data_IF_756824101803
#
_entry.id   IF_756824101803
#
_cell.length_a   1.000
_cell.length_b   1.000
_cell.length_c   1.000
_cell.angle_alpha   90.00
_cell.angle_beta   90.00
_cell.angle_gamma   90.00
#
_symmetry.space_group_name_H-M   'P 1'
#
loop_
_entity.id
_entity.type
_entity.pdbx_description
1 polymer ?
#
# COMPACT_ATOMS: atom_id res chain seq x y z
N UNK A 1 -41.32 40.62 -22.26
CA UNK A 1 -40.02 39.83 -21.72
C UNK A 1 -40.18 39.92 -20.33
N UNK A 2 -40.24 38.36 -19.65
CA UNK A 2 -39.99 37.99 -18.35
C UNK A 2 -38.38 37.73 -18.34
N UNK A 3 -38.01 38.10 -17.35
CA UNK A 3 -36.67 37.09 -17.20
C UNK A 3 -36.64 36.44 -15.65
N UNK A 4 -35.65 35.20 -15.98
CA UNK A 4 -35.82 34.12 -14.73
C UNK A 4 -35.39 34.96 -13.68
N UNK A 5 -35.33 34.56 -12.11
CA UNK A 5 -34.99 35.29 -10.94
C UNK A 5 -33.93 34.60 -10.47
N UNK A 6 -34.15 33.44 -11.02
CA UNK A 6 -32.48 32.41 -10.64
C UNK A 6 -31.35 32.52 -11.27
N UNK A 7 -31.51 32.41 -13.16
CA UNK A 7 -30.32 32.49 -14.18
C UNK A 7 -30.11 33.82 -15.28
N UNK A 8 -31.41 34.33 -14.85
CA UNK A 8 -31.21 35.83 -15.85
C UNK A 8 -31.48 35.26 -17.28
N UNK A 9 -32.31 34.10 -17.75
CA UNK A 9 -32.39 34.10 -18.73
C UNK A 9 -33.73 34.46 -19.40
N UNK A 10 -34.21 35.34 -20.58
CA UNK A 10 -35.37 35.62 -20.64
C UNK A 10 -36.47 34.26 -21.20
N UNK A 11 -37.32 34.69 -20.46
CA UNK A 11 -38.42 33.91 -20.54
C UNK A 11 -39.70 34.29 -20.92
N UNK A 12 -40.51 33.24 -21.80
CA UNK A 12 -42.03 33.79 -22.20
C UNK A 12 -43.26 33.69 -21.40
N UNK A 13 -43.46 34.88 -21.59
CA UNK A 13 -44.94 35.22 -20.57
C UNK A 13 -45.55 34.12 -20.28
N UNK A 14 -45.72 32.83 -21.17
CA UNK A 14 -46.81 31.85 -21.10
C UNK A 14 -46.23 30.49 -20.51
N UNK A 15 -44.52 30.35 -20.28
CA UNK A 15 -43.94 29.34 -19.59
C UNK A 15 -44.10 28.94 -18.29
N UNK A 16 -44.25 27.58 -17.98
CA UNK A 16 -44.01 27.39 -16.29
C UNK A 16 -42.94 27.05 -15.47
N UNK A 17 -41.85 26.93 -16.96
CA UNK A 17 -40.36 26.24 -16.48
C UNK A 17 -39.74 27.10 -17.36
N UNK A 18 -38.52 27.92 -16.55
CA UNK A 18 -37.18 28.18 -17.25
C UNK A 18 -36.58 26.89 -18.14
N UNK A 19 -36.65 27.93 -19.82
CA UNK A 19 -35.56 26.12 -20.76
C UNK A 19 -34.39 25.92 -20.02
N UNK A 20 -34.02 27.20 -19.40
CA UNK A 20 -32.20 26.88 -19.00
C UNK A 20 -31.86 26.53 -18.19
N UNK A 21 -32.34 26.28 -16.86
CA UNK A 21 -32.51 26.14 -15.53
C UNK A 21 -33.75 24.98 -15.05
N UNK A 22 -34.67 25.00 -15.52
CA UNK A 22 -35.66 24.16 -15.33
C UNK A 22 -36.45 24.59 -13.88
N UNK A 23 -36.51 26.12 -13.40
CA UNK A 23 -37.12 26.24 -12.23
C UNK A 23 -38.49 26.74 -12.86
N UNK A 24 -39.56 26.23 -11.89
CA UNK A 24 -40.54 26.75 -12.51
C UNK A 24 -41.13 28.56 -12.11
N UNK A 25 -41.49 29.07 -12.82
CA UNK A 25 -41.73 30.30 -13.33
C UNK A 25 -43.03 30.63 -13.29
N UNK A 26 -43.91 31.14 -12.10
CA UNK A 26 -45.06 32.04 -11.73
C UNK A 26 -45.80 31.13 -12.01
N UNK A 27 -46.39 30.82 -10.17
CA UNK A 27 -47.53 30.70 -10.26
C UNK A 27 -48.16 32.00 -9.72
N UNK A 28 -49.20 32.47 -9.99
CA UNK A 28 -49.96 33.70 -9.44
C UNK A 28 -50.71 33.64 -7.90
N UNK A 29 -50.36 34.30 -6.90
CA UNK A 29 -50.66 34.51 -5.47
C UNK A 29 -52.16 33.68 -5.43
N UNK A 30 -52.54 32.60 -5.11
CA UNK A 30 -53.85 32.06 -4.87
C UNK A 30 -54.22 32.83 -3.58
N UNK A 31 -55.07 34.15 -3.18
CA UNK A 31 -55.38 34.33 -2.24
C UNK A 31 -55.96 33.37 -1.48
N UNK A 32 -55.15 33.15 -0.41
CA UNK A 32 -55.56 32.03 0.99
C UNK A 32 -56.58 32.37 1.70
N UNK A 33 -57.64 31.42 1.85
CA UNK A 33 -58.70 31.40 2.31
C UNK A 33 -58.48 31.93 3.91
N UNK A 34 -59.14 32.59 4.44
CA UNK A 34 -58.67 32.95 6.29
C UNK A 34 -59.55 31.61 6.80
N UNK A 35 -58.63 30.87 7.38
CA UNK A 35 -59.44 30.26 8.30
C UNK A 35 -58.96 30.43 9.54
N UNK A 36 -60.23 30.55 10.59
CA UNK A 36 -59.58 30.94 11.36
C UNK A 36 -58.85 29.79 12.74
N UNK A 37 -58.61 30.51 13.30
CA UNK A 37 -58.10 29.92 14.80
C UNK A 37 -58.50 28.91 15.52
N UNK A 38 -59.03 27.58 15.16
CA UNK A 38 -59.12 26.21 16.17
C UNK A 38 -57.73 25.95 16.55
N UNK A 39 -57.54 26.07 18.04
CA UNK A 39 -56.84 25.50 19.23
C UNK A 39 -56.76 23.80 18.74
N UNK A 40 -55.60 23.58 17.69
CA UNK A 40 -55.69 22.22 17.47
C UNK A 40 -54.05 21.81 18.52
N UNK A 41 -54.16 21.57 19.46
CA UNK A 41 -52.87 21.19 20.75
C UNK A 41 -51.78 20.22 19.93
N UNK A 42 -50.78 21.10 19.86
CA UNK A 42 -49.78 20.30 19.19
C UNK A 42 -49.39 19.25 19.84
N UNK A 43 -49.77 17.73 19.41
CA UNK A 43 -49.19 16.93 20.00
C UNK A 43 -47.53 16.66 20.73
N UNK A 44 -47.22 16.91 21.80
CA UNK A 44 -45.73 16.94 22.16
C UNK A 44 -44.88 15.89 20.78
N UNK A 45 -43.91 16.36 20.43
CA UNK A 45 -43.33 15.25 19.64
C UNK A 45 -42.47 14.67 20.61
N UNK A 46 -43.24 12.97 20.54
CA UNK A 46 -42.78 12.28 20.91
C UNK A 46 -41.13 11.76 21.21
N UNK A 47 -40.37 12.82 22.04
CA UNK A 47 -38.83 12.53 21.73
C UNK A 47 -38.58 11.29 22.24
N UNK A 48 -38.62 10.54 20.93
CA UNK A 48 -38.50 9.17 20.94
C UNK A 48 -37.16 8.32 21.67
N UNK A 49 -37.38 7.72 22.70
CA UNK A 49 -36.41 6.90 23.54
C UNK A 49 -36.12 5.68 22.50
N UNK A 50 -36.27 5.76 21.20
CA UNK A 50 -36.28 5.12 20.48
C UNK A 50 -34.86 5.45 19.46
N UNK A 51 -34.70 6.81 18.88
CA UNK A 51 -33.19 7.28 18.64
C UNK A 51 -31.72 7.22 19.61
N UNK A 52 -32.23 7.18 20.54
CA UNK A 52 -31.29 6.75 21.81
C UNK A 52 -30.91 5.53 21.90
N UNK A 53 -31.86 4.30 22.10
CA UNK A 53 -31.87 2.66 21.57
C UNK A 53 -30.78 2.59 20.47
N UNK A 54 -31.18 3.41 19.45
CA UNK A 54 -30.59 2.71 18.63
C UNK A 54 -29.04 3.13 18.20
N UNK A 55 -29.03 4.51 18.68
CA UNK A 55 -27.67 5.32 19.32
C UNK A 55 -26.89 4.07 19.86
N UNK A 56 -27.45 3.29 21.41
CA UNK A 56 -26.46 2.60 21.80
C UNK A 56 -26.36 1.02 21.43
N UNK A 57 -27.04 0.81 20.69
CA UNK A 57 -27.51 -0.62 19.42
C UNK A 57 -25.98 -0.47 18.60
N UNK A 58 -26.07 0.46 18.05
CA UNK A 58 -24.99 1.12 17.07
C UNK A 58 -23.29 0.43 17.69
N UNK A 59 -23.80 1.76 19.30
CA UNK A 59 -22.42 1.83 19.79
C UNK A 59 -21.96 0.72 19.80
N UNK A 60 -22.90 -0.61 20.56
CA UNK A 60 -22.49 -1.79 20.84
C UNK A 60 -22.08 -2.61 20.32
N UNK A 61 -22.42 -2.30 18.92
CA UNK A 61 -22.05 -3.33 17.84
C UNK A 61 -20.54 -3.14 17.55
N UNK A 62 -20.54 -1.81 17.35
CA UNK A 62 -18.87 -1.24 17.02
C UNK A 62 -17.99 -1.44 18.42
N UNK A 63 -18.21 -1.51 19.61
CA UNK A 63 -17.22 -1.98 20.22
C UNK A 63 -17.22 -3.87 19.98
N UNK A 64 -18.50 -4.35 19.99
CA UNK A 64 -18.28 -6.01 19.89
C UNK A 64 -17.59 -6.42 18.69
N UNK A 65 -17.81 -5.46 17.72
CA UNK A 65 -16.90 -5.51 16.66
C UNK A 65 -14.89 -5.38 16.93
N UNK A 66 -14.56 -4.58 17.61
CA UNK A 66 -13.65 -3.63 18.11
C UNK A 66 -12.69 -4.68 18.97
N UNK A 67 -13.63 -5.60 19.65
CA UNK A 67 -13.29 -6.37 20.85
C UNK A 67 -13.14 -7.43 20.02
N UNK A 68 -13.53 -8.16 18.96
CA UNK A 68 -13.36 -8.91 18.01
C UNK A 68 -12.39 -9.18 17.33
N UNK A 69 -12.45 -8.17 16.52
CA UNK A 69 -11.17 -7.73 15.84
C UNK A 69 -9.73 -7.67 16.72
N UNK A 70 -9.93 -7.03 17.45
CA UNK A 70 -8.47 -6.97 18.79
C UNK A 70 -8.05 -8.47 19.29
N UNK A 71 -9.03 -9.25 19.49
CA UNK A 71 -9.04 -10.50 20.51
C UNK A 71 -8.75 -11.68 19.01
N UNK A 72 -8.78 -11.29 18.01
CA UNK A 72 -8.47 -12.10 17.03
C UNK A 72 -7.18 -11.98 16.35
N UNK A 73 -6.78 -10.47 16.14
CA UNK A 73 -5.06 -9.93 15.93
C UNK A 73 -4.31 -10.84 17.29
N UNK A 74 -4.76 -10.96 18.65
CA UNK A 74 -3.71 -11.60 19.60
C UNK A 74 -3.82 -13.00 19.61
N UNK A 75 -5.05 -13.52 18.84
CA UNK A 75 -4.93 -15.01 18.92
C UNK A 75 -4.49 -15.54 17.49
N UNK A 76 -4.39 -14.86 16.32
CA UNK A 76 -3.45 -14.72 14.95
C UNK A 76 -2.12 -14.61 15.71
N UNK A 77 -1.90 -13.55 16.24
CA UNK A 77 -0.04 -13.17 16.67
C UNK A 77 -0.13 -14.10 17.69
N UNK A 78 -0.55 -14.63 18.94
CA UNK A 78 0.13 -15.29 19.68
C UNK A 78 0.14 -17.48 18.84
N UNK A 79 -0.36 -17.75 18.01
CA UNK A 79 -0.56 -19.07 17.37
C UNK A 79 0.83 -18.61 16.58
N UNK A 80 0.87 -17.54 15.79
CA UNK A 80 2.07 -17.39 14.62
C UNK A 80 3.28 -17.38 15.71
N UNK A 81 3.57 -16.51 16.68
CA UNK A 81 4.64 -16.63 17.47
C UNK A 81 4.94 -18.04 17.85
N UNK A 82 4.10 -19.13 18.53
CA UNK A 82 4.12 -19.88 18.90
C UNK A 82 4.52 -20.93 17.89
N UNK A 83 4.17 -21.30 16.85
CA UNK A 83 4.84 -21.74 15.55
C UNK A 83 5.99 -20.92 14.96
N UNK A 84 6.39 -19.88 15.34
CA UNK A 84 7.84 -19.41 15.11
C UNK A 84 8.76 -20.12 15.87
N UNK A 85 9.82 -20.86 15.00
CA UNK A 85 11.19 -21.99 15.56
C UNK A 85 12.55 -20.89 14.94
N UNK A 86 12.84 -20.33 15.82
CA UNK A 86 14.33 -19.81 15.26
C UNK A 86 15.39 -20.66 15.98
N UNK A 87 16.22 -21.06 14.30
CA UNK A 87 17.50 -22.12 14.82
C UNK A 87 18.38 -21.06 14.78
N UNK A 88 19.44 -21.18 15.47
CA UNK A 88 20.19 -20.35 15.50
C UNK A 88 21.58 -21.09 15.15
N UNK A 89 22.31 -21.08 13.92
CA UNK A 89 23.53 -21.84 13.57
C UNK A 89 25.10 -20.97 13.57
N UNK A 90 25.57 -20.37 14.28
CA UNK A 90 26.46 -19.64 14.14
C UNK A 90 25.73 -18.07 13.47
N UNK A 91 26.05 -18.06 12.20
CA UNK A 91 26.04 -16.75 11.79
C UNK A 91 24.94 -16.51 10.55
N UNK A 92 23.98 -17.93 10.68
CA UNK A 92 22.95 -18.45 9.66
C UNK A 92 22.06 -18.50 10.80
N UNK A 93 20.74 -17.69 10.53
CA UNK A 93 19.58 -17.90 11.15
C UNK A 93 18.44 -18.84 10.41
N UNK A 94 17.64 -19.96 10.74
CA UNK A 94 16.48 -20.34 9.87
C UNK A 94 15.75 -20.06 10.74
N UNK A 95 14.75 -19.16 10.23
CA UNK A 95 13.48 -18.94 10.95
C UNK A 95 12.25 -19.70 10.57
N UNK A 96 12.07 -21.00 11.26
CA UNK A 96 9.98 -21.33 10.51
C UNK A 96 9.20 -20.26 10.80
N UNK A 97 8.54 -20.17 10.03
CA UNK A 97 7.32 -19.65 9.83
C UNK A 97 5.83 -20.93 9.29
N UNK A 98 4.82 -19.70 9.88
CA UNK A 98 3.54 -21.11 9.37
C UNK A 98 3.21 -20.75 7.64
N UNK A 99 4.05 -19.49 7.34
CA UNK A 99 3.87 -19.20 5.58
C UNK A 99 5.29 -19.45 4.88
N UNK A 100 6.60 -20.10 5.68
CA UNK A 100 7.37 -20.60 4.91
C UNK A 100 8.82 -20.70 6.20
N UNK A 101 9.96 -20.87 5.11
CA UNK A 101 10.97 -20.86 5.74
C UNK A 101 11.35 -19.16 5.50
N UNK A 102 12.63 -18.74 6.21
CA UNK A 102 13.30 -17.72 6.08
C UNK A 102 14.45 -17.83 6.46
N UNK A 103 15.41 -18.24 5.30
CA UNK A 103 17.09 -18.30 5.85
C UNK A 103 17.53 -17.07 5.65
N UNK A 104 18.24 -16.28 6.63
CA UNK A 104 19.01 -15.59 7.00
C UNK A 104 20.98 -15.47 7.23
N UNK A 105 21.41 -15.52 6.66
CA UNK A 105 22.73 -15.07 6.65
C UNK A 105 23.29 -13.95 6.87
N UNK A 106 24.19 -14.02 8.29
CA UNK A 106 24.19 -13.13 8.24
C UNK A 106 25.98 -12.51 7.87
N UNK A 107 26.04 -11.07 6.96
CA UNK A 107 27.33 -10.72 6.35
C UNK A 107 28.79 -11.33 6.52
N UNK A 108 29.87 -11.51 6.13
CA UNK A 108 30.86 -11.72 5.68
C UNK A 108 30.94 -13.61 6.75
N UNK A 109 30.10 -14.16 6.39
CA UNK A 109 30.10 -15.84 6.22
C UNK A 109 30.81 -16.06 4.87
N UNK A 110 31.32 -16.89 5.17
CA UNK A 110 31.70 -18.28 3.84
C UNK A 110 30.33 -18.59 2.82
N UNK A 111 29.39 -18.52 3.23
CA UNK A 111 28.15 -19.14 2.73
C UNK A 111 27.50 -17.84 1.64
N UNK A 112 27.65 -16.33 2.59
CA UNK A 112 27.52 -14.62 1.84
C UNK A 112 28.77 -14.84 1.04
N UNK A 113 29.80 -15.24 0.87
CA UNK A 113 30.32 -14.79 0.11
C UNK A 113 30.33 -15.46 -1.02
N UNK A 114 30.27 -16.86 -1.36
CA UNK A 114 29.94 -17.69 -2.16
C UNK A 114 28.67 -17.16 -2.68
N UNK A 115 27.66 -17.15 -2.13
CA UNK A 115 26.12 -16.53 -2.96
C UNK A 115 26.54 -15.28 -3.29
N UNK A 116 27.40 -14.79 -2.88
CA UNK A 116 27.89 -13.29 -3.62
C UNK A 116 28.63 -13.78 -5.12
N UNK A 117 29.55 -14.29 -4.74
CA UNK A 117 30.23 -14.69 -6.02
C UNK A 117 29.74 -14.86 -7.15
N UNK A 118 28.33 -15.83 -7.13
CA UNK A 118 27.86 -16.81 -8.04
C UNK A 118 26.69 -15.59 -8.68
N UNK A 119 26.47 -14.24 -7.98
CA UNK A 119 26.14 -13.19 -8.93
C UNK A 119 27.14 -12.26 -9.36
N UNK A 120 28.43 -11.89 -8.86
CA UNK A 120 29.92 -11.11 -9.11
C UNK A 120 30.65 -11.91 -9.22
N UNK A 121 31.62 -12.06 -9.57
CA UNK A 121 32.57 -13.14 -9.29
C UNK A 121 33.65 -12.49 -8.24
N UNK A 122 33.61 -10.95 -8.64
CA UNK A 122 34.61 -9.97 -7.78
C UNK A 122 33.67 -9.67 -6.15
N UNK A 123 32.86 -10.56 -6.09
CA UNK A 123 31.66 -9.64 -4.85
C UNK A 123 32.12 -11.03 -3.33
N UNK A 124 32.17 -10.03 -2.76
CA UNK A 124 31.82 -10.92 -1.43
C UNK A 124 31.08 -10.25 -0.59
N UNK A 125 30.09 -11.03 0.46
CA UNK A 125 29.01 -10.57 1.41
C UNK A 125 29.44 -9.21 2.18
N UNK A 126 28.75 -8.51 1.83
CA UNK A 126 28.60 -7.31 3.09
C UNK A 126 28.72 -7.71 4.53
N UNK A 127 30.06 -6.73 4.61
CA UNK A 127 29.94 -7.31 6.46
C UNK A 127 29.08 -7.28 7.41
N UNK A 128 28.23 -6.01 7.51
CA UNK A 128 26.81 -6.28 8.19
C UNK A 128 25.83 -6.34 7.71
N UNK A 129 25.43 -6.91 6.57
CA UNK A 129 24.27 -7.44 5.79
C UNK A 129 24.29 -8.58 5.12
N UNK A 130 23.22 -9.41 5.29
CA UNK A 130 23.43 -10.92 4.37
C UNK A 130 22.29 -11.07 3.48
N UNK A 131 22.39 -12.37 3.44
CA UNK A 131 21.93 -12.89 2.21
C UNK A 131 20.09 -13.39 2.91
N UNK A 132 18.97 -13.09 2.22
CA UNK A 132 17.76 -13.57 3.02
C UNK A 132 17.05 -14.30 1.73
N UNK A 133 16.59 -16.07 1.99
CA UNK A 133 15.78 -16.57 0.98
C UNK A 133 14.57 -16.68 1.67
N UNK A 134 13.17 -16.29 1.01
CA UNK A 134 12.12 -16.43 1.56
C UNK A 134 10.89 -16.80 0.23
N UNK A 135 10.57 -18.37 0.47
CA UNK A 135 9.83 -18.71 -0.57
C UNK A 135 10.35 -18.43 -2.12
N UNK A 136 9.97 -18.21 -2.99
CA UNK A 136 11.08 -17.72 -4.25
C UNK A 136 10.86 -16.73 -4.30
N UNK A 137 11.51 -16.16 -3.41
CA UNK A 137 12.70 -14.18 -3.08
C UNK A 137 14.09 -15.04 -2.80
N UNK A 138 15.04 -14.72 -3.29
CA UNK A 138 16.43 -14.38 -2.51
C UNK A 138 16.76 -13.18 -3.17
N UNK A 139 17.07 -12.48 -1.63
CA UNK A 139 17.72 -11.77 -1.75
C UNK A 139 19.17 -11.05 -1.42
N UNK A 140 20.27 -10.90 -1.70
CA UNK A 140 21.77 -10.59 -1.15
C UNK A 140 22.10 -9.38 -0.99
N UNK A 141 22.76 -9.01 -0.42
CA UNK A 141 23.92 -7.64 -0.23
C UNK A 141 25.33 -8.06 -0.41
N UNK A 142 25.73 -7.40 -1.12
CA UNK A 142 27.00 -7.70 -1.75
C UNK A 142 28.08 -6.52 -1.85
N UNK A 143 29.48 -6.71 -1.45
CA UNK A 143 30.48 -5.14 -1.91
C UNK A 143 31.69 -6.01 -2.75
N UNK A 144 32.43 -4.90 -3.58
CA UNK A 144 33.27 -5.25 -4.56
C UNK A 144 34.04 -4.07 -4.55
N UNK A 145 35.17 -4.39 -5.20
CA UNK A 145 36.29 -2.80 -4.64
C UNK A 145 35.89 -2.76 -6.48
N UNK A 146 35.60 -2.98 -7.44
CA UNK A 146 35.41 -2.55 -8.79
C UNK A 146 34.03 -1.52 -8.88
N UNK A 147 34.38 -0.47 -9.75
CA UNK A 147 33.46 0.88 -9.65
C UNK A 147 32.30 0.10 -10.24
N UNK A 148 31.09 1.40 -9.85
CA UNK A 148 29.77 0.77 -10.03
C UNK A 148 28.96 0.70 -11.42
N UNK A 149 30.07 1.55 -12.55
CA UNK A 149 29.73 1.01 -14.08
C UNK A 149 30.23 0.13 -14.55
N UNK A 150 31.23 -0.51 -13.70
CA UNK A 150 32.30 -2.16 -14.49
C UNK A 150 30.79 -3.22 -14.06
N UNK A 151 30.43 -3.07 -12.39
CA UNK A 151 29.40 -3.70 -12.07
C UNK A 151 28.24 -3.50 -13.00
N UNK A 152 27.77 -2.84 -13.17
CA UNK A 152 26.03 -2.08 -14.00
C UNK A 152 26.61 -3.11 -15.63
N UNK A 153 27.78 -2.25 -16.30
CA UNK A 153 27.71 -3.36 -17.38
C UNK A 153 28.15 -4.86 -17.23
N UNK A 154 28.74 -5.52 -16.25
CA UNK A 154 28.51 -6.88 -16.40
C UNK A 154 26.82 -7.69 -15.80
N UNK A 155 26.65 -7.15 -15.15
CA UNK A 155 25.40 -7.38 -15.25
C UNK A 155 23.97 -6.95 -16.27
N UNK A 156 24.09 -5.85 -17.08
CA UNK A 156 23.64 -5.60 -18.28
C UNK A 156 23.98 -6.67 -19.33
N UNK A 157 24.88 -7.35 -19.68
CA UNK A 157 25.57 -8.26 -20.65
C UNK A 157 24.80 -10.01 -19.93
N UNK A 158 24.64 -9.98 -18.90
CA UNK A 158 23.94 -11.30 -18.62
C UNK A 158 22.17 -11.23 -18.16
N UNK A 159 21.66 -10.08 -18.15
CA UNK A 159 20.08 -9.82 -17.62
C UNK A 159 19.40 -9.79 -19.27
N UNK A 160 18.90 -10.36 -19.50
CA UNK A 160 18.18 -10.22 -20.44
C UNK A 160 16.70 -9.35 -20.48
N UNK A 161 16.46 -8.49 -21.63
CA UNK A 161 15.35 -7.39 -21.12
C UNK A 161 15.90 -6.22 -20.67
N UNK A 162 17.26 -6.23 -20.22
CA UNK A 162 17.61 -5.29 -19.11
C UNK A 162 17.33 -3.81 -19.45
N UNK A 163 16.59 -3.51 -18.21
CA UNK A 163 16.28 -2.31 -17.69
C UNK A 163 17.00 -1.21 -17.22
N UNK A 164 17.89 -0.41 -17.35
CA UNK A 164 19.00 0.12 -16.96
C UNK A 164 18.35 1.67 -16.76
N UNK A 165 17.97 2.31 -15.51
CA UNK A 165 17.68 3.23 -14.62
C UNK A 165 18.84 3.90 -14.04
N UNK A 166 19.76 4.82 -14.28
CA UNK A 166 20.69 5.54 -13.59
C UNK A 166 19.65 6.47 -12.76
N UNK A 167 20.04 6.59 -11.39
CA UNK A 167 19.38 7.50 -10.54
C UNK A 167 20.76 9.07 -10.74
N UNK A 168 20.37 10.33 -10.30
CA UNK A 168 20.96 11.70 -9.83
C UNK A 168 22.17 11.37 -9.09
N UNK A 169 22.03 10.53 -8.31
CA UNK A 169 23.10 10.27 -7.23
C UNK A 169 24.14 8.92 -7.51
N UNK A 170 24.33 8.67 -8.75
CA UNK A 170 25.24 7.57 -9.23
C UNK A 170 24.81 5.92 -8.77
N UNK A 171 23.38 6.07 -8.76
CA UNK A 171 23.05 4.67 -8.40
C UNK A 171 22.12 4.06 -9.42
N UNK A 172 22.49 2.69 -9.83
CA UNK A 172 22.17 2.05 -10.70
C UNK A 172 21.48 0.71 -10.13
N UNK A 173 19.87 0.91 -11.32
CA UNK A 173 19.25 0.20 -11.20
C UNK A 173 18.85 -0.97 -12.21
N UNK A 174 19.24 -2.13 -12.34
CA UNK A 174 18.93 -3.10 -13.38
C UNK A 174 17.73 -3.82 -13.20
N UNK A 175 16.73 -4.10 -14.14
CA UNK A 175 15.83 -5.05 -14.12
C UNK A 175 15.72 -5.72 -15.00
N UNK A 176 15.38 -7.28 -15.09
CA UNK A 176 15.09 -7.62 -16.02
C UNK A 176 14.64 -9.33 -15.62
N UNK A 177 15.19 -9.93 -16.37
CA UNK A 177 15.26 -11.58 -16.52
C UNK A 177 16.27 -12.48 -16.59
N UNK A 178 16.79 -13.05 -15.87
CA UNK A 178 18.01 -14.21 -15.72
C UNK A 178 17.79 -15.37 -15.17
N UNK A 179 17.69 -16.61 -15.91
CA UNK A 179 17.68 -17.44 -15.83
C UNK A 179 16.26 -18.26 -15.73
N UNK A 180 15.26 -17.60 -16.13
CA UNK A 180 14.04 -18.00 -15.83
C UNK A 180 12.98 -16.70 -14.89
N UNK A 181 13.57 -16.54 -14.08
CA UNK A 181 13.49 -15.64 -12.91
C UNK A 181 13.49 -13.80 -13.15
N UNK A 182 12.71 -13.07 -12.60
CA UNK A 182 12.71 -11.78 -12.54
C UNK A 182 14.19 -11.82 -11.64
N UNK A 183 14.93 -10.71 -11.80
CA UNK A 183 16.05 -10.34 -11.04
C UNK A 183 16.22 -8.72 -11.35
N UNK A 184 16.07 -8.17 -10.05
CA UNK A 184 16.34 -6.34 -10.18
C UNK A 184 18.37 -6.53 -8.91
N UNK A 185 19.26 -5.75 -9.72
CA UNK A 185 20.07 -5.59 -9.27
C UNK A 185 20.35 -3.78 -8.93
N UNK A 186 20.31 -3.66 -7.23
CA UNK A 186 20.47 -2.38 -7.31
C UNK A 186 22.56 -1.81 -6.59
N UNK A 187 22.55 -1.13 -7.50
CA UNK A 187 24.57 -1.05 -7.58
C UNK A 187 24.37 0.28 -7.04
N UNK A 188 25.21 0.52 -5.79
CA UNK A 188 25.51 2.07 -4.87
C UNK A 188 27.07 2.17 -5.01
N UNK A 189 27.59 3.23 -5.06
CA UNK A 189 28.26 3.74 -5.09
C UNK A 189 29.29 3.79 -3.61
N UNK A 190 30.58 3.38 -3.41
CA UNK A 190 31.02 3.18 -1.75
C UNK A 190 32.40 3.63 -2.27
N UNK A 191 32.84 4.48 -0.93
CA UNK A 191 34.41 5.17 -0.90
C UNK A 191 35.47 3.92 -1.44
N UNK A 192 35.15 2.77 -1.66
CA UNK A 192 35.68 2.10 -2.26
C UNK A 192 34.85 0.99 -2.54
N UNK A 193 34.73 0.99 -4.19
CA UNK A 193 34.10 0.33 -5.04
C UNK A 193 32.83 0.47 -4.94
N UNK A 194 31.94 -0.59 -4.62
CA UNK A 194 30.31 -0.74 -5.35
C UNK A 194 29.72 -1.88 -4.06
N UNK A 195 28.86 -1.30 -3.65
CA UNK A 195 27.69 -2.06 -2.77
C UNK A 195 26.29 -2.60 -3.61
N UNK A 196 26.13 -3.86 -3.83
CA UNK A 196 25.91 -4.71 -4.83
C UNK A 196 24.36 -5.74 -4.59
N UNK A 197 23.19 -5.01 -4.21
CA UNK A 197 21.84 -5.60 -3.70
C UNK A 197 20.79 -6.30 -4.97
N UNK A 198 21.19 -7.59 -4.93
CA UNK A 198 20.81 -8.43 -5.92
C UNK A 198 19.04 -8.74 -5.23
N UNK A 199 18.11 -9.03 -5.91
CA UNK A 199 16.84 -9.69 -5.47
C UNK A 199 16.54 -10.00 -6.73
N UNK A 200 15.99 -11.31 -6.45
CA UNK A 200 15.49 -12.68 -7.32
C UNK A 200 13.91 -13.03 -7.20
N UNK A 201 13.10 -13.00 -8.03
CA UNK A 201 11.84 -13.41 -7.86
C UNK A 201 11.89 -14.61 -8.97
N UNK A 202 11.04 -15.62 -8.34
CA UNK A 202 10.77 -16.84 -9.24
C UNK A 202 11.16 -18.28 -8.94
N UNK A 203 11.25 -19.24 -9.37
CA UNK A 203 11.56 -20.83 -9.15
C UNK A 203 13.19 -20.41 -8.85
#
# INVERSE_FOLDING_TARGET
MAFCSRCGASIDQSANFCPSCRTPVGAPPVPAPVAQPEGGSVPPARQGSGALKVVLIILAVVVALGVLATASAIFIGYRFARSTRVMKHGQRAIIETPVGTIEANAGGSEGADKACASYYPKARGARHEGSVKFGGLSAAVCESDDPPEKVADYFRSRISEANLVVSDRGKHVISGRADGSRITVVIEERASGSKITVTRFGR
#
